data_IF_319352675266
#
_entry.id   IF_319352675266
#
_cell.length_a   1.000
_cell.length_b   1.000
_cell.length_c   1.000
_cell.angle_alpha   90.00
_cell.angle_beta   90.00
_cell.angle_gamma   90.00
#
_symmetry.space_group_name_H-M   'P 1'
#
loop_
_entity.id
_entity.type
_entity.pdbx_description
1 polymer ?
#
# COMPACT_ATOMS: atom_id res chain seq x y z
N UNK A 1 -17.84 9.09 -1.98
CA UNK A 1 -16.20 8.45 -1.93
C UNK A 1 -16.66 8.66 -3.53
N UNK A 2 -15.36 8.82 -4.34
CA UNK A 2 -15.32 9.05 -5.78
C UNK A 2 -14.72 7.32 -6.16
N UNK A 3 -15.14 7.00 -7.07
CA UNK A 3 -14.46 5.31 -7.45
C UNK A 3 -12.75 5.28 -7.11
N UNK A 4 -11.64 6.38 -7.45
CA UNK A 4 -10.39 6.31 -7.20
C UNK A 4 -10.20 6.27 -5.55
N UNK A 5 -10.94 7.24 -4.68
CA UNK A 5 -10.69 7.16 -3.43
C UNK A 5 -10.88 5.64 -2.60
N UNK A 6 -12.02 4.94 -3.27
CA UNK A 6 -12.57 3.34 -2.77
C UNK A 6 -11.02 2.48 -3.42
N UNK A 7 -10.42 2.40 -4.62
CA UNK A 7 -9.48 1.91 -5.05
C UNK A 7 -8.23 2.18 -4.35
N UNK A 8 -8.52 3.62 -3.86
CA UNK A 8 -6.85 3.95 -2.90
C UNK A 8 -7.32 3.07 -1.60
N UNK A 9 -7.93 2.65 -1.12
CA UNK A 9 -8.46 2.52 -0.28
C UNK A 9 -7.96 0.95 -0.19
N UNK A 10 -8.50 0.20 -1.08
CA UNK A 10 -8.02 -1.13 -1.52
C UNK A 10 -6.87 -1.42 -1.48
N UNK A 11 -6.22 -0.54 -2.34
CA UNK A 11 -4.59 -0.95 -2.51
C UNK A 11 -3.54 -0.51 -0.90
N UNK A 12 -4.05 0.40 -0.33
CA UNK A 12 -3.81 0.57 1.33
C UNK A 12 -4.03 -0.91 1.88
N UNK A 13 -5.26 -1.37 1.73
CA UNK A 13 -5.20 -2.31 2.86
C UNK A 13 -5.13 -3.60 1.96
N UNK A 14 -5.02 -4.02 1.05
CA UNK A 14 -3.87 -5.43 -0.01
C UNK A 14 -2.48 -4.58 0.57
N UNK A 15 -2.13 -3.81 0.54
CA UNK A 15 -0.41 -3.12 1.12
C UNK A 15 -0.04 -3.97 2.43
N UNK A 16 -1.00 -3.79 3.48
CA UNK A 16 -1.16 -4.22 4.59
C UNK A 16 -1.31 -5.47 4.79
N UNK A 17 -2.08 -6.21 4.09
CA UNK A 17 -2.20 -7.52 4.12
C UNK A 17 -1.16 -8.29 3.67
N UNK A 18 -0.55 -8.05 2.63
CA UNK A 18 0.53 -7.94 2.30
C UNK A 18 1.75 -8.39 3.35
N UNK A 19 1.59 -7.12 3.84
CA UNK A 19 2.61 -7.18 4.85
C UNK A 19 2.69 -8.09 6.37
N UNK A 20 1.21 -8.50 6.29
CA UNK A 20 1.01 -8.86 7.66
C UNK A 20 0.87 -10.77 7.39
N UNK A 21 0.99 -11.09 5.84
CA UNK A 21 1.38 -12.54 5.31
C UNK A 21 2.79 -12.52 5.12
N UNK A 22 3.61 -11.49 4.99
CA UNK A 22 4.48 -11.67 5.16
C UNK A 22 5.49 -12.14 6.44
N UNK A 23 5.06 -11.19 7.65
CA UNK A 23 5.13 -11.28 9.12
C UNK A 23 4.29 -13.04 9.42
N UNK A 24 3.66 -13.55 8.77
CA UNK A 24 3.24 -14.74 9.25
C UNK A 24 4.16 -15.90 8.46
N UNK A 25 4.49 -15.58 7.35
CA UNK A 25 5.88 -16.46 6.88
C UNK A 25 7.05 -16.51 7.56
N UNK A 26 7.83 -15.21 8.10
CA UNK A 26 8.58 -15.40 9.07
C UNK A 26 7.99 -15.97 10.26
N UNK A 27 7.04 -15.94 11.25
CA UNK A 27 6.67 -16.86 12.38
C UNK A 27 6.84 -18.27 11.72
N UNK A 28 6.56 -18.62 10.66
CA UNK A 28 6.49 -20.26 10.31
C UNK A 28 7.94 -20.61 10.32
N UNK A 29 8.57 -19.53 9.11
CA UNK A 29 10.16 -19.89 9.00
C UNK A 29 10.75 -20.17 10.51
N UNK A 30 11.18 -19.28 11.35
CA UNK A 30 11.15 -19.86 12.80
C UNK A 30 10.47 -21.10 13.55
N UNK A 31 9.59 -21.46 13.57
CA UNK A 31 8.75 -22.54 13.73
C UNK A 31 9.70 -23.99 13.26
N UNK A 32 9.49 -23.56 11.84
CA UNK A 32 9.88 -24.46 10.44
C UNK A 32 11.85 -24.80 11.90
N UNK A 33 12.32 -23.74 11.64
CA UNK A 33 13.85 -24.16 12.09
C UNK A 33 13.64 -24.48 13.13
N UNK A 34 12.92 -24.36 14.60
CA UNK A 34 12.64 -24.83 15.69
C UNK A 34 12.51 -26.14 15.67
N UNK A 35 11.74 -26.94 14.53
CA UNK A 35 11.37 -28.04 14.42
C UNK A 35 12.76 -28.81 13.56
N UNK A 36 13.56 -28.45 12.77
CA UNK A 36 14.71 -28.89 12.24
C UNK A 36 15.76 -29.44 13.36
N UNK A 37 16.21 -28.15 14.22
CA UNK A 37 16.93 -28.52 15.42
C UNK A 37 16.59 -29.73 16.38
N UNK A 38 14.91 -29.88 16.44
CA UNK A 38 14.05 -31.10 17.10
C UNK A 38 14.51 -32.31 16.61
N UNK A 39 14.26 -32.35 15.24
CA UNK A 39 14.37 -33.65 14.21
C UNK A 39 15.86 -34.04 14.48
N UNK A 40 16.89 -32.73 14.47
CA UNK A 40 18.47 -33.46 14.02
C UNK A 40 18.79 -33.91 15.36
N UNK A 41 18.22 -33.62 16.72
CA UNK A 41 18.58 -34.05 18.28
C UNK A 41 18.02 -35.64 18.01
N UNK A 42 16.69 -35.91 17.13
CA UNK A 42 16.14 -37.21 17.72
C UNK A 42 17.03 -37.96 16.57
N UNK A 43 17.67 -37.71 15.61
CA UNK A 43 18.29 -38.25 14.13
C UNK A 43 17.88 -38.40 13.09
N UNK A 44 16.76 -37.99 13.37
CA UNK A 44 15.76 -38.08 11.85
C UNK A 44 16.37 -37.12 11.01
N UNK A 45 17.34 -37.19 10.09
CA UNK A 45 18.17 -36.11 9.03
C UNK A 45 17.03 -36.43 7.97
N UNK A 46 16.08 -37.46 7.38
CA UNK A 46 15.17 -36.68 6.24
C UNK A 46 13.96 -35.85 6.99
N UNK A 47 13.73 -35.89 8.06
CA UNK A 47 12.09 -34.76 8.35
C UNK A 47 12.98 -33.64 8.66
N UNK A 48 14.18 -33.58 9.05
CA UNK A 48 14.94 -32.55 9.34
C UNK A 48 14.98 -31.81 8.15
N UNK A 49 15.45 -32.36 6.86
CA UNK A 49 15.73 -31.81 5.99
C UNK A 49 14.17 -31.26 5.37
N UNK A 50 13.49 -31.78 5.51
CA UNK A 50 12.33 -31.19 5.10
C UNK A 50 11.73 -30.08 5.58
N UNK A 51 11.86 -29.95 6.91
CA UNK A 51 11.98 -29.27 7.39
C UNK A 51 12.45 -27.47 7.46
N UNK A 52 13.98 -27.98 6.56
CA UNK A 52 14.83 -27.29 6.15
C UNK A 52 14.61 -26.35 5.01
N UNK A 53 13.80 -27.28 4.21
CA UNK A 53 13.42 -26.96 3.00
C UNK A 53 12.00 -25.93 3.02
N UNK A 54 11.08 -26.68 3.77
CA UNK A 54 9.64 -25.38 4.21
C UNK A 54 10.17 -23.85 5.20
N UNK A 55 11.10 -24.16 5.53
CA UNK A 55 11.80 -22.87 6.31
C UNK A 55 12.49 -21.69 5.26
N UNK A 56 13.01 -22.32 4.11
CA UNK A 56 13.26 -21.59 2.85
C UNK A 56 12.22 -21.12 1.99
N UNK A 57 11.63 -22.36 2.20
CA UNK A 57 10.31 -21.39 1.05
C UNK A 57 9.66 -20.37 1.87
N UNK A 58 8.97 -20.66 3.00
CA UNK A 58 8.96 -19.46 3.95
C UNK A 58 9.64 -18.45 3.80
N UNK A 59 10.97 -18.28 4.34
CA UNK A 59 11.76 -16.62 3.97
C UNK A 59 11.41 -16.12 2.50
N UNK A 60 11.68 -17.30 1.42
CA UNK A 60 11.53 -16.81 0.01
C UNK A 60 10.07 -15.85 0.03
N UNK A 61 8.99 -16.68 0.38
CA UNK A 61 7.37 -16.21 0.59
C UNK A 61 7.10 -15.15 1.13
N UNK A 62 7.98 -14.89 2.33
CA UNK A 62 7.97 -13.44 3.09
C UNK A 62 8.88 -12.01 2.29
N UNK A 63 10.16 -12.36 1.84
CA UNK A 63 10.56 -11.61 1.04
C UNK A 63 9.88 -11.04 0.03
N UNK A 64 9.11 -12.24 -0.63
CA UNK A 64 8.15 -11.71 -1.86
C UNK A 64 6.87 -11.17 -1.32
N UNK A 65 6.23 -11.06 -0.40
CA UNK A 65 4.84 -10.51 0.44
C UNK A 65 5.53 -9.36 0.42
N UNK A 66 6.65 -8.91 1.07
CA UNK A 66 6.94 -7.85 1.77
C UNK A 66 7.55 -6.74 0.47
N UNK A 67 8.13 -7.41 -0.75
CA UNK A 67 8.30 -6.94 -1.53
C UNK A 67 7.30 -5.95 -3.10
N UNK A 68 6.44 -7.01 -2.42
CA UNK A 68 4.82 -7.00 -3.13
C UNK A 68 4.09 -5.42 -2.25
N UNK A 69 4.45 -5.77 -0.99
CA UNK A 69 3.76 -4.75 -0.40
C UNK A 69 4.45 -3.26 -0.36
N UNK A 70 5.36 -3.22 -0.41
CA UNK A 70 6.13 -1.53 -0.60
C UNK A 70 5.76 -1.91 -2.67
N UNK A 71 5.67 -2.51 -3.35
CA UNK A 71 4.96 -1.91 -4.70
C UNK A 71 3.41 -1.19 -4.56
N UNK A 72 2.79 -1.90 -4.08
CA UNK A 72 1.12 -2.09 -4.18
C UNK A 72 1.31 -0.41 -3.06
N UNK A 73 2.21 -0.58 -2.14
CA UNK A 73 2.45 1.10 -1.08
C UNK A 73 2.54 2.31 -1.73
N UNK A 74 3.71 1.94 -2.48
CA UNK A 74 4.64 3.34 -3.64
C UNK A 74 3.62 3.71 -4.30
N UNK A 75 2.57 2.71 -5.39
CA UNK A 75 1.16 3.08 -6.23
C UNK A 75 0.43 3.62 -5.14
N UNK A 76 -0.28 3.01 -4.14
CA UNK A 76 -0.70 3.60 -3.17
C UNK A 76 -0.93 4.95 -3.23
N UNK A 77 0.37 5.59 -2.82
CA UNK A 77 1.23 7.33 -2.49
C UNK A 77 0.76 8.11 -3.62
N UNK A 78 1.23 7.36 -5.18
CA UNK A 78 0.91 7.91 -6.04
C UNK A 78 -0.66 8.55 -6.14
N UNK A 79 -1.31 7.11 -6.30
CA UNK A 79 -2.83 7.63 -6.21
C UNK A 79 -3.34 8.21 -5.17
N UNK A 80 -2.90 8.52 -4.59
CA UNK A 80 -3.28 9.63 -2.87
C UNK A 80 -3.18 11.21 -3.37
N UNK A 81 -1.50 11.36 -4.07
CA UNK A 81 -1.31 12.75 -4.68
C UNK A 81 -2.30 12.52 -5.94
N UNK A 82 -2.83 11.72 -6.81
CA UNK A 82 -3.54 12.15 -7.57
C UNK A 82 -4.94 12.65 -7.31
N UNK A 83 -5.74 11.69 -6.14
CA UNK A 83 -6.93 12.14 -5.54
C UNK A 83 -6.56 13.31 -5.34
N UNK A 84 -5.42 14.05 -4.56
CA UNK A 84 -6.06 15.29 -4.05
C UNK A 84 -5.40 16.13 -4.49
N UNK A 85 -4.47 16.42 -5.78
CA UNK A 85 -4.21 17.26 -6.23
C UNK A 85 -5.64 17.55 -7.68
N UNK A 86 -6.46 16.53 -7.99
CA UNK A 86 -7.68 16.80 -8.64
C UNK A 86 -8.70 17.26 -7.48
N UNK A 87 -8.73 16.61 -6.15
CA UNK A 87 -9.35 18.10 -5.36
C UNK A 87 -8.99 19.33 -5.32
N UNK A 88 -7.92 19.58 -5.44
CA UNK A 88 -7.30 20.92 -5.33
C UNK A 88 -7.87 21.55 -6.49
N UNK A 89 -7.48 20.85 -7.96
CA UNK A 89 -7.85 21.64 -9.27
C UNK A 89 -9.26 21.47 -9.77
N UNK A 90 -10.56 21.10 -8.75
CA UNK A 90 -11.71 21.18 -8.58
C UNK A 90 -11.81 22.26 -7.61
N UNK A 91 -11.45 22.87 -6.83
CA UNK A 91 -11.84 23.87 -6.05
C UNK A 91 -11.15 25.16 -6.60
N UNK A 92 -9.91 24.97 -7.29
CA UNK A 92 -9.28 25.86 -8.19
C UNK A 92 -10.66 26.41 -9.10
N UNK A 93 -11.32 25.18 -9.90
CA UNK A 93 -11.98 25.71 -10.84
C UNK A 93 -13.71 26.75 -10.54
N UNK A 94 -13.85 25.92 -9.24
CA UNK A 94 -15.27 26.51 -8.73
C UNK A 94 -14.43 28.33 -7.76
N UNK A 95 -13.65 28.39 -7.44
CA UNK A 95 -12.92 29.83 -7.29
C UNK A 95 -12.53 30.28 -8.58
N UNK A 96 -11.98 30.06 -9.54
CA UNK A 96 -12.05 31.04 -11.00
C UNK A 96 -13.23 31.18 -11.74
N UNK A 97 -14.27 29.97 -11.46
CA UNK A 97 -15.70 30.59 -11.87
C UNK A 97 -16.15 31.57 -10.68
N UNK A 98 -16.41 31.31 -10.03
CA UNK A 98 -17.01 32.30 -8.99
C UNK A 98 -16.16 33.86 -9.15
N UNK A 99 -14.99 34.20 -9.15
CA UNK A 99 -14.36 35.18 -9.40
C UNK A 99 -14.71 35.67 -11.16
N UNK A 100 -14.62 34.99 -12.29
CA UNK A 100 -15.39 35.39 -13.32
C UNK A 100 -16.51 36.00 -13.45
N UNK A 101 -17.90 35.04 -12.39
CA UNK A 101 -18.54 35.95 -12.42
C UNK A 101 -19.19 37.32 -11.87
N UNK A 102 -17.73 37.24 -10.53
CA UNK A 102 -17.54 38.50 -9.56
C UNK A 102 -17.63 39.50 -10.90
N UNK A 103 -15.81 39.69 -11.26
CA UNK A 103 -15.26 40.33 -12.50
C UNK A 103 -16.45 40.96 -13.63
N UNK A 104 -17.15 39.73 -13.73
CA UNK A 104 -18.97 40.14 -15.19
C UNK A 104 -19.90 41.46 -13.97
N UNK A 105 -20.04 40.88 -12.98
CA UNK A 105 -20.96 41.92 -12.26
C UNK A 105 -19.98 43.14 -11.76
N UNK A 106 -18.89 42.86 -11.47
CA UNK A 106 -18.18 44.27 -10.92
C UNK A 106 -17.50 45.56 -12.44
N UNK A 107 -18.38 46.05 -12.57
CA UNK A 107 -18.59 47.16 -13.57
C UNK A 107 -17.39 48.05 -13.34
N UNK A 108 -16.35 48.22 -14.02
CA UNK A 108 -15.07 48.38 -13.68
C UNK A 108 -15.43 49.88 -14.12
N UNK A 109 -16.37 50.23 -14.58
CA UNK A 109 -16.91 51.72 -15.20
C UNK A 109 -17.47 52.46 -14.20
N UNK A 110 -18.20 51.76 -12.84
CA UNK A 110 -18.67 52.38 -11.96
C UNK A 110 -17.74 52.32 -10.66
N UNK A 111 -16.42 51.86 -10.97
CA UNK A 111 -15.30 52.04 -9.64
C UNK A 111 -14.36 53.13 -10.15
N UNK A 112 -14.76 53.86 -11.09
CA UNK A 112 -14.16 55.25 -11.52
C UNK A 112 -14.63 56.38 -10.27
N UNK A 113 -13.30 57.10 -9.14
CA UNK A 113 -13.80 58.57 -8.43
C UNK A 113 -14.33 59.35 -9.12
#
# INVERSE_FOLDING_TARGET
MSSMEKHLFNLKFAAKELERNAKKCDKEEKAEKAKVKKAIQKGNMEVARIHAENAIRQKNQSINFLRMSARVDAVAARVQTAVTTNKVTKSMGGVVKSMDATLKSMNLEKVKF
#
